data_IF_791371165753
#
_entry.id   IF_791371165753
#
_cell.length_a   1.000
_cell.length_b   1.000
_cell.length_c   1.000
_cell.angle_alpha   90.00
_cell.angle_beta   90.00
_cell.angle_gamma   90.00
#
_symmetry.space_group_name_H-M   'P 1'
#
loop_
_entity.id
_entity.type
_entity.pdbx_description
1 polymer ?
#
# COMPACT_ATOMS: atom_id res chain seq x y z
N UNK A 1 -46.71 -32.36 3.08
CA UNK A 1 -46.09 -31.46 2.89
C UNK A 1 -46.14 -30.26 4.01
N UNK A 2 -46.16 -30.43 5.13
CA UNK A 2 -46.07 -28.96 6.15
C UNK A 2 -44.55 -29.04 6.40
N UNK A 3 -44.05 -30.18 6.69
CA UNK A 3 -42.47 -30.07 7.00
C UNK A 3 -41.43 -29.25 5.75
N UNK A 4 -41.77 -29.35 4.69
CA UNK A 4 -40.89 -29.11 3.55
C UNK A 4 -41.24 -27.93 3.47
N UNK A 5 -42.19 -27.45 3.66
CA UNK A 5 -42.74 -25.54 3.62
C UNK A 5 -41.48 -24.72 4.90
N UNK A 6 -41.64 -25.63 6.04
CA UNK A 6 -41.44 -24.88 7.00
C UNK A 6 -39.65 -25.00 7.27
N UNK A 7 -38.86 -26.22 6.39
CA UNK A 7 -37.64 -26.30 6.26
C UNK A 7 -37.20 -25.35 5.06
N UNK A 8 -38.00 -25.21 4.04
CA UNK A 8 -37.77 -24.24 2.83
C UNK A 8 -37.70 -22.77 4.19
N UNK A 9 -39.17 -22.74 4.48
CA UNK A 9 -38.77 -21.01 5.42
C UNK A 9 -37.46 -20.98 6.24
N UNK A 10 -37.02 -21.92 6.91
CA UNK A 10 -35.76 -22.00 7.59
C UNK A 10 -34.27 -21.66 7.02
N UNK A 11 -34.51 -22.72 5.60
CA UNK A 11 -33.30 -22.29 5.09
C UNK A 11 -33.52 -20.98 4.47
N UNK A 12 -34.82 -20.25 4.34
CA UNK A 12 -34.56 -18.70 3.48
C UNK A 12 -34.39 -17.92 4.65
N UNK A 13 -34.86 -18.30 5.84
CA UNK A 13 -34.83 -17.54 7.07
C UNK A 13 -32.81 -17.37 7.24
N UNK A 14 -32.34 -18.47 7.34
CA UNK A 14 -30.52 -18.64 7.50
C UNK A 14 -29.85 -17.92 6.41
N UNK A 15 -30.05 -18.07 5.27
CA UNK A 15 -29.68 -17.43 3.91
C UNK A 15 -30.34 -15.58 4.13
N UNK A 16 -31.34 -15.66 4.35
CA UNK A 16 -31.31 -13.72 5.06
C UNK A 16 -30.41 -13.29 6.03
N UNK A 17 -29.91 -14.08 7.25
CA UNK A 17 -29.28 -14.36 8.44
C UNK A 17 -27.94 -13.58 7.90
N UNK A 18 -27.56 -14.57 7.35
CA UNK A 18 -26.09 -15.22 6.71
C UNK A 18 -25.70 -13.70 5.80
N UNK A 19 -26.42 -13.47 4.84
CA UNK A 19 -26.17 -12.07 4.00
C UNK A 19 -26.50 -10.76 4.95
N UNK A 20 -27.66 -10.57 5.63
CA UNK A 20 -27.50 -9.13 6.38
C UNK A 20 -26.37 -9.24 7.22
N UNK A 21 -25.62 -10.83 7.56
CA UNK A 21 -24.25 -10.55 8.57
C UNK A 21 -23.14 -10.16 7.48
N UNK A 22 -23.17 -10.57 6.18
CA UNK A 22 -21.62 -10.10 5.15
C UNK A 22 -22.00 -9.12 5.00
N UNK A 23 -23.54 -8.25 5.36
CA UNK A 23 -23.39 -7.01 4.93
C UNK A 23 -23.33 -5.88 5.61
N UNK A 24 -23.63 -6.06 7.04
CA UNK A 24 -23.38 -5.80 8.20
C UNK A 24 -21.70 -5.18 8.13
N UNK A 25 -20.86 -6.69 8.01
CA UNK A 25 -19.58 -6.84 8.55
C UNK A 25 -19.06 -5.54 7.52
N UNK A 26 -19.58 -5.78 6.04
CA UNK A 26 -18.75 -4.92 4.79
C UNK A 26 -19.06 -3.87 4.91
N UNK A 27 -20.25 -2.80 5.95
CA UNK A 27 -20.33 -1.67 6.25
C UNK A 27 -19.54 -1.54 7.74
N UNK A 28 -19.20 -2.07 8.42
CA UNK A 28 -18.47 -2.37 9.78
C UNK A 28 -16.93 -1.36 9.02
N UNK A 29 -16.55 -2.71 8.16
CA UNK A 29 -14.92 -2.76 7.81
C UNK A 29 -14.65 -1.69 6.92
N UNK A 30 -15.76 -1.46 5.81
CA UNK A 30 -15.04 -0.38 4.78
C UNK A 30 -15.31 1.17 5.31
N UNK A 31 -15.32 1.90 6.20
CA UNK A 31 -15.24 2.75 6.87
C UNK A 31 -14.20 3.59 6.59
N UNK A 32 -13.58 4.70 5.86
CA UNK A 32 -12.78 5.23 5.80
C UNK A 32 -11.73 5.58 7.09
N UNK A 33 -10.40 5.46 7.44
CA UNK A 33 -9.87 6.29 8.05
C UNK A 33 -9.77 7.12 8.88
N UNK A 34 -9.71 7.45 9.97
CA UNK A 34 -10.03 9.24 10.05
C UNK A 34 -8.33 9.73 10.78
N UNK A 35 -8.03 10.47 11.13
CA UNK A 35 -6.99 11.04 11.75
C UNK A 35 -6.56 10.52 13.28
N UNK A 36 -7.95 10.49 13.75
CA UNK A 36 -7.95 9.96 15.19
C UNK A 36 -7.66 7.79 15.12
N UNK A 37 -7.79 7.46 14.37
CA UNK A 37 -7.81 6.25 14.09
C UNK A 37 -6.32 5.79 13.74
N UNK A 38 -5.28 6.80 14.07
CA UNK A 38 -3.89 6.80 13.65
C UNK A 38 -2.95 6.25 15.36
N UNK A 39 -2.91 4.75 15.36
CA UNK A 39 -2.15 4.94 17.15
C UNK A 39 -0.82 5.75 16.92
N UNK A 40 -0.29 5.74 18.08
CA UNK A 40 0.79 6.61 18.80
C UNK A 40 1.85 5.43 18.92
N UNK A 41 2.97 5.73 17.64
CA UNK A 41 4.20 5.19 17.81
C UNK A 41 5.39 6.25 18.14
N UNK A 42 6.65 5.59 18.82
CA UNK A 42 7.55 6.34 19.21
C UNK A 42 8.81 5.71 18.19
N UNK A 43 9.99 6.83 17.75
CA UNK A 43 10.76 5.97 16.64
C UNK A 43 12.29 6.13 18.06
N UNK A 44 12.85 5.12 17.94
CA UNK A 44 14.07 4.71 18.52
C UNK A 44 15.52 4.48 17.63
N UNK A 45 16.59 5.35 17.36
CA UNK A 45 17.85 5.46 16.56
C UNK A 45 18.46 4.33 17.37
N UNK A 46 18.34 2.93 16.70
CA UNK A 46 19.54 2.20 17.01
C UNK A 46 20.75 2.08 16.45
N UNK A 47 21.36 2.90 14.89
CA UNK A 47 22.37 3.23 14.95
C UNK A 47 21.81 4.48 13.48
N UNK A 48 23.09 5.44 13.47
CA UNK A 48 22.84 6.49 12.65
C UNK A 48 22.03 5.67 10.98
N UNK A 49 21.81 4.69 10.99
CA UNK A 49 21.31 3.85 9.45
C UNK A 49 20.35 2.73 10.00
N UNK A 50 19.51 2.81 10.73
CA UNK A 50 18.63 2.06 11.40
C UNK A 50 18.28 2.45 12.77
N UNK A 51 16.25 2.63 12.12
CA UNK A 51 15.78 3.05 13.37
C UNK A 51 14.71 1.73 13.69
N UNK A 52 14.42 1.76 14.82
CA UNK A 52 12.91 0.32 15.43
C UNK A 52 11.78 1.90 15.67
N UNK A 53 11.03 1.77 14.88
CA UNK A 53 9.68 2.37 15.56
C UNK A 53 8.80 1.24 15.84
N UNK A 54 8.11 1.69 17.56
CA UNK A 54 7.37 1.12 18.28
C UNK A 54 5.93 1.49 18.80
N UNK A 55 5.16 0.50 18.46
CA UNK A 55 3.91 0.68 19.37
C UNK A 55 3.92 1.47 20.66
N UNK A 56 3.16 2.58 20.78
CA UNK A 56 3.07 2.93 22.42
C UNK A 56 2.35 2.12 23.20
N UNK A 57 0.62 1.65 22.38
CA UNK A 57 -0.30 0.86 23.21
C UNK A 57 0.07 -0.86 22.95
N UNK A 58 0.93 -0.93 22.11
CA UNK A 58 1.64 -2.27 22.21
C UNK A 58 3.01 -2.65 21.51
N UNK A 59 3.31 -2.52 22.55
CA UNK A 59 5.12 -2.55 22.71
C UNK A 59 5.62 -3.91 21.72
N UNK A 60 4.94 -5.11 21.72
CA UNK A 60 5.51 -5.93 20.97
C UNK A 60 5.27 -5.66 19.69
N UNK A 61 4.60 -4.53 19.10
CA UNK A 61 4.51 -4.34 17.83
C UNK A 61 5.72 -2.93 17.35
N UNK A 62 6.50 -3.90 16.40
CA UNK A 62 7.50 -3.04 15.81
C UNK A 62 7.90 -3.07 14.73
N UNK A 63 8.56 -2.18 14.18
CA UNK A 63 8.84 -1.78 12.55
C UNK A 63 9.99 -1.71 12.32
N UNK A 64 11.15 -1.51 11.45
CA UNK A 64 12.11 -1.34 11.07
C UNK A 64 12.32 0.02 10.14
N UNK A 65 12.52 1.20 9.98
CA UNK A 65 13.27 2.25 8.95
C UNK A 65 14.73 2.64 8.77
N UNK A 66 15.47 2.00 7.69
CA UNK A 66 16.76 2.30 7.08
C UNK A 66 17.22 3.77 6.83
N UNK A 67 17.91 4.38 7.13
CA UNK A 67 18.26 5.26 6.08
C UNK A 67 19.31 5.73 5.90
N UNK A 68 19.04 6.20 4.64
CA UNK A 68 20.42 6.05 3.63
C UNK A 68 20.93 7.68 3.86
N UNK A 69 22.22 8.77 3.52
CA UNK A 69 22.39 9.82 3.87
C UNK A 69 23.39 10.25 3.34
N UNK A 70 23.85 11.69 2.71
CA UNK A 70 25.44 11.97 2.38
C UNK A 70 25.78 12.63 3.89
N UNK A 71 27.42 11.81 3.87
CA UNK A 71 27.57 12.72 5.62
C UNK A 71 27.96 14.10 5.01
N UNK A 72 27.84 14.73 6.59
CA UNK A 72 28.20 16.32 6.32
C UNK A 72 27.38 16.99 5.99
N UNK A 73 25.71 16.95 5.51
CA UNK A 73 25.09 17.11 4.40
C UNK A 73 23.68 17.32 5.21
N UNK A 74 23.06 18.54 5.29
CA UNK A 74 21.64 18.37 5.08
C UNK A 74 21.20 18.34 4.47
N UNK A 75 19.95 17.14 4.10
CA UNK A 75 19.47 16.61 3.07
C UNK A 75 18.05 16.88 3.33
N UNK A 76 17.42 17.37 2.22
CA UNK A 76 15.67 17.24 2.36
C UNK A 76 15.55 15.79 2.22
N UNK A 77 14.08 15.01 2.42
CA UNK A 77 13.83 14.05 3.10
C UNK A 77 12.95 13.16 2.47
N UNK A 78 13.25 12.22 1.56
CA UNK A 78 12.40 11.26 1.03
C UNK A 78 11.79 9.95 1.84
N UNK A 79 11.03 9.78 2.02
CA UNK A 79 10.32 8.36 3.13
C UNK A 79 9.36 7.63 2.12
N UNK A 80 10.28 6.48 1.96
CA UNK A 80 9.45 5.57 1.10
C UNK A 80 9.22 4.11 1.94
N UNK A 81 7.36 4.15 1.38
CA UNK A 81 6.69 3.01 2.04
C UNK A 81 7.01 1.85 1.22
N UNK A 82 8.18 0.75 1.39
CA UNK A 82 7.70 -0.39 0.24
C UNK A 82 6.58 -1.39 0.48
N UNK A 83 6.57 -1.91 -0.54
CA UNK A 83 5.49 -2.90 -0.73
C UNK A 83 6.08 -4.58 0.02
N UNK A 84 6.86 -4.45 0.20
CA UNK A 84 8.23 -5.98 0.21
C UNK A 84 9.28 -5.97 1.41
N UNK A 85 9.36 -7.09 1.70
CA UNK A 85 10.27 -7.17 2.88
C UNK A 85 12.03 -7.46 2.70
N UNK A 86 12.13 -6.36 1.14
CA UNK A 86 13.57 -6.53 0.67
C UNK A 86 14.35 -4.81 1.15
N UNK A 87 13.68 -3.86 1.95
CA UNK A 87 14.34 -2.97 2.23
C UNK A 87 15.60 -3.00 2.76
N UNK A 88 16.24 -3.87 3.35
CA UNK A 88 17.35 -3.67 3.59
C UNK A 88 18.09 -4.44 2.48
N UNK A 89 18.18 -4.77 1.81
CA UNK A 89 18.53 -5.36 0.21
C UNK A 89 18.92 -4.41 -0.65
N UNK A 90 17.71 -3.57 -0.41
CA UNK A 90 17.24 -2.44 -1.97
C UNK A 90 18.26 -1.41 -1.20
N UNK A 91 18.69 -1.03 -0.33
CA UNK A 91 20.00 -0.07 0.30
C UNK A 91 21.13 -0.96 0.74
N UNK A 92 20.95 -1.96 1.16
CA UNK A 92 22.66 -2.79 0.88
C UNK A 92 23.36 -3.25 -0.52
N UNK A 93 22.27 -3.27 -1.75
CA UNK A 93 22.37 -3.84 -3.02
C UNK A 93 23.18 -2.63 -3.82
N UNK A 94 24.34 -2.37 -3.20
CA UNK A 94 25.76 -1.94 -3.01
C UNK A 94 25.38 -0.04 -3.66
N UNK A 95 25.96 0.67 -2.76
CA UNK A 95 27.04 1.52 -3.62
C UNK A 95 26.66 2.01 -4.94
N UNK A 96 25.76 1.80 -6.02
CA UNK A 96 25.38 2.35 -7.37
C UNK A 96 24.22 3.05 -7.00
N UNK A 97 23.58 3.46 -6.30
CA UNK A 97 22.53 4.14 -5.33
C UNK A 97 22.99 5.29 -4.90
N UNK A 98 23.63 6.30 -6.43
CA UNK A 98 24.44 7.84 -5.70
C UNK A 98 23.44 8.65 -5.41
N UNK A 99 22.40 8.63 -4.29
CA UNK A 99 21.31 9.27 -3.97
C UNK A 99 22.16 10.86 -2.97
N UNK A 100 21.71 11.90 -3.33
CA UNK A 100 21.80 13.05 -3.10
C UNK A 100 20.84 13.54 -2.03
N UNK A 101 20.55 12.86 -0.64
CA UNK A 101 19.28 13.33 -0.12
C UNK A 101 19.40 12.37 0.81
N UNK A 102 18.44 12.74 1.75
CA UNK A 102 17.84 11.20 3.17
C UNK A 102 16.93 10.60 2.26
N UNK A 103 17.23 9.52 1.84
CA UNK A 103 16.29 8.14 2.14
C UNK A 103 15.88 7.92 3.61
N UNK A 104 14.27 7.26 3.88
CA UNK A 104 14.31 6.57 4.51
C UNK A 104 13.38 5.41 4.06
N UNK A 105 13.44 4.54 3.95
CA UNK A 105 12.88 3.32 3.68
C UNK A 105 12.45 2.61 4.90
N UNK A 106 10.92 2.93 5.12
CA UNK A 106 10.17 1.97 6.21
C UNK A 106 9.43 0.56 5.86
N UNK A 107 9.82 -0.08 6.43
CA UNK A 107 9.11 -1.73 6.39
C UNK A 107 7.57 -1.83 6.96
N UNK A 108 7.08 -2.07 6.02
CA UNK A 108 5.20 -2.36 6.48
C UNK A 108 5.51 -2.96 7.58
N UNK A 109 4.44 -3.12 8.86
CA UNK A 109 4.79 -4.16 9.62
C UNK A 109 3.34 -5.00 8.51
N UNK A 110 2.82 -4.52 7.94
CA UNK A 110 1.59 -4.84 6.90
C UNK A 110 2.43 -6.22 6.38
N UNK A 111 2.81 -7.59 7.35
CA UNK A 111 3.26 -8.46 6.92
C UNK A 111 3.49 -9.15 5.37
N UNK A 112 3.66 -9.56 4.15
CA UNK A 112 3.42 -10.39 3.70
C UNK A 112 3.32 -11.84 4.04
N UNK A 113 3.35 -11.62 5.48
CA UNK A 113 3.29 -13.04 6.27
C UNK A 113 1.53 -13.29 6.26
N UNK A 114 0.98 -11.94 6.79
CA UNK A 114 -0.65 -12.63 6.17
C UNK A 114 -1.15 -13.32 4.55
N UNK A 115 -0.75 -12.31 4.14
CA UNK A 115 -1.17 -12.83 2.59
C UNK A 115 -0.54 -14.14 2.56
N UNK A 116 0.73 -14.81 2.43
CA UNK A 116 1.32 -16.49 2.94
C UNK A 116 0.64 -16.91 3.76
N UNK A 117 0.54 -16.68 4.62
CA UNK A 117 -0.31 -17.62 5.66
C UNK A 117 -2.01 -17.87 5.65
N UNK A 118 -2.75 -16.89 5.38
CA UNK A 118 -3.65 -17.27 4.50
C UNK A 118 -3.92 -17.70 3.25
N UNK A 119 -3.05 -17.52 2.69
CA UNK A 119 -2.86 -17.82 0.92
C UNK A 119 -2.65 -19.36 1.07
N UNK A 120 -2.03 -20.23 1.86
CA UNK A 120 -1.36 -21.45 2.11
C UNK A 120 -2.48 -22.12 3.36
N UNK A 121 -2.95 -21.84 3.90
CA UNK A 121 -4.50 -22.29 5.22
C UNK A 121 -5.71 -22.07 4.88
N UNK A 122 -6.58 -22.27 3.67
CA UNK A 122 -7.54 -22.05 3.32
C UNK A 122 -8.80 -22.30 4.69
N UNK A 123 -8.92 -22.10 5.63
CA UNK A 123 -9.27 -21.94 6.68
C UNK A 123 -10.66 -20.96 6.01
N UNK A 124 -11.93 -21.33 6.16
CA UNK A 124 -13.01 -20.23 6.02
C UNK A 124 -12.90 -19.77 7.37
N UNK A 125 -12.97 -19.59 8.47
CA UNK A 125 -13.08 -19.06 9.65
C UNK A 125 -12.29 -18.04 9.63
N UNK A 126 -10.55 -18.22 9.05
CA UNK A 126 -9.56 -17.09 8.98
C UNK A 126 -9.98 -15.84 7.80
N UNK A 127 -10.46 -16.48 6.88
CA UNK A 127 -11.09 -15.55 5.87
C UNK A 127 -11.87 -14.44 6.31
N UNK A 128 -12.71 -15.00 7.55
CA UNK A 128 -13.70 -14.07 7.79
C UNK A 128 -12.88 -12.95 8.58
N UNK A 129 -12.03 -13.38 8.94
CA UNK A 129 -11.24 -12.63 9.82
C UNK A 129 -10.36 -11.33 8.87
N UNK A 130 -9.78 -11.66 7.95
CA UNK A 130 -8.61 -10.93 7.24
C UNK A 130 -8.68 -9.88 7.47
N UNK A 131 -10.33 -8.86 6.72
CA UNK A 131 -10.28 -7.81 6.30
C UNK A 131 -10.24 -6.92 7.70
N UNK A 132 -10.79 -7.43 8.56
CA UNK A 132 -10.51 -6.80 10.05
C UNK A 132 -8.56 -6.36 10.69
N UNK A 133 -8.16 -7.79 10.32
CA UNK A 133 -6.92 -7.78 10.84
C UNK A 133 -5.66 -7.28 9.58
N UNK A 134 -6.54 -6.94 8.60
CA UNK A 134 -5.72 -5.99 7.42
C UNK A 134 -5.88 -4.83 7.95
N UNK A 135 -7.16 -4.47 8.10
CA UNK A 135 -7.18 -2.83 8.50
C UNK A 135 -6.21 -2.57 9.71
N UNK A 136 -6.50 -3.61 11.12
CA UNK A 136 -5.90 -3.20 12.02
C UNK A 136 -4.13 -3.12 11.67
N UNK A 137 -3.78 -3.63 11.12
CA UNK A 137 -2.14 -3.72 10.55
C UNK A 137 -1.55 -2.04 9.22
N UNK A 138 -3.43 -2.39 8.90
CA UNK A 138 -2.73 -0.95 8.02
C UNK A 138 -3.07 0.37 9.14
N UNK A 139 -3.56 0.25 10.30
CA UNK A 139 -4.08 1.38 11.08
C UNK A 139 -2.32 1.71 11.72
N UNK A 140 -1.91 0.28 12.13
CA UNK A 140 -0.24 0.20 12.92
C UNK A 140 0.76 0.93 11.60
N UNK A 141 0.73 0.56 10.42
CA UNK A 141 1.61 0.92 9.05
C UNK A 141 1.59 2.66 9.25
N UNK A 142 0.37 3.06 9.39
CA UNK A 142 -0.02 4.64 9.39
C UNK A 142 0.49 5.30 10.71
N UNK A 143 0.25 4.55 11.75
CA UNK A 143 1.18 4.90 13.05
C UNK A 143 2.76 5.39 13.14
N UNK A 144 3.07 3.79 12.34
CA UNK A 144 4.42 3.74 12.42
C UNK A 144 5.31 5.25 11.60
N UNK A 145 4.24 5.16 9.95
CA UNK A 145 4.61 6.28 9.26
C UNK A 145 4.33 7.60 10.22
N UNK A 146 3.97 8.24 10.52
CA UNK A 146 3.12 9.35 10.92
C UNK A 146 3.95 9.55 12.08
N UNK A 147 4.46 8.91 13.16
CA UNK A 147 5.61 9.09 13.88
C UNK A 147 7.00 9.14 13.28
N UNK A 148 7.14 8.67 12.14
CA UNK A 148 8.22 8.62 11.26
C UNK A 148 7.95 10.00 10.59
N UNK A 149 7.21 10.26 10.08
CA UNK A 149 7.03 12.09 9.66
C UNK A 149 7.33 13.00 10.72
N UNK A 150 6.90 12.96 11.73
CA UNK A 150 6.75 13.88 13.18
C UNK A 150 8.52 13.72 13.12
N UNK A 151 8.97 12.98 13.10
CA UNK A 151 10.28 12.69 13.70
C UNK A 151 11.18 13.58 13.09
N UNK A 152 11.20 13.65 11.44
CA UNK A 152 11.40 14.38 10.65
C UNK A 152 11.74 15.50 10.71
N UNK A 153 10.04 15.73 10.69
CA UNK A 153 9.68 17.41 10.70
C UNK A 153 9.64 17.82 12.13
N UNK A 154 10.09 17.27 13.10
CA UNK A 154 10.38 17.69 14.62
C UNK A 154 11.64 17.63 14.71
N UNK A 155 12.66 17.38 13.87
CA UNK A 155 14.02 17.54 14.14
C UNK A 155 14.52 18.76 14.71
N UNK A 156 15.41 18.60 15.76
CA UNK A 156 15.72 19.88 16.40
C UNK A 156 16.55 20.75 15.95
N UNK A 157 16.95 21.72 15.65
CA UNK A 157 17.72 23.05 14.92
C UNK A 157 19.05 22.39 15.13
N UNK A 158 19.73 21.87 16.36
CA UNK A 158 20.65 20.99 16.13
C UNK A 158 21.05 19.49 15.85
N UNK A 159 19.81 19.42 15.34
CA UNK A 159 19.91 18.20 14.05
C UNK A 159 20.03 18.98 12.24
N UNK A 160 21.18 18.48 12.59
CA UNK A 160 21.84 19.05 11.30
C UNK A 160 21.60 17.84 10.01
N UNK A 161 21.13 16.80 10.56
CA UNK A 161 20.68 15.70 9.07
C UNK A 161 19.46 16.40 8.22
N UNK A 162 18.49 16.71 8.80
CA UNK A 162 17.05 17.16 8.10
C UNK A 162 16.80 18.70 7.74
N UNK A 163 16.70 18.60 6.64
CA UNK A 163 15.44 20.22 6.30
C UNK A 163 14.30 19.73 6.77
N UNK A 164 13.56 21.01 6.29
CA UNK A 164 11.89 21.12 6.80
C UNK A 164 11.12 20.38 5.55
N UNK A 165 11.71 19.87 4.35
CA UNK A 165 11.35 19.16 3.59
C UNK A 165 11.21 18.01 3.88
N UNK A 166 10.26 17.58 3.60
CA UNK A 166 9.60 15.60 3.06
C UNK A 166 8.95 15.36 2.13
N UNK A 167 9.31 14.48 1.51
CA UNK A 167 8.42 13.97 -0.29
C UNK A 167 8.39 12.66 0.84
N UNK A 168 6.95 12.33 0.62
CA UNK A 168 6.27 10.62 0.98
C UNK A 168 6.21 9.79 -0.46
N UNK A 169 6.67 8.64 -0.65
CA UNK A 169 6.13 8.10 -1.79
C UNK A 169 5.66 6.44 -1.01
N UNK A 170 4.86 5.81 -2.14
CA UNK A 170 4.22 4.58 -1.79
C UNK A 170 4.62 3.70 -3.17
N UNK A 171 4.90 2.21 -2.91
CA UNK A 171 4.91 1.61 -4.08
C UNK A 171 3.79 0.67 -4.28
N UNK A 172 3.45 0.04 -5.44
CA UNK A 172 2.19 -0.61 -5.19
C UNK A 172 1.16 -1.03 -4.24
N UNK A 173 1.48 -2.21 -3.47
CA UNK A 173 0.86 -2.39 -1.57
C UNK A 173 0.93 -1.41 -0.89
N UNK A 174 2.33 -0.78 -1.48
CA UNK A 174 2.35 0.30 0.07
C UNK A 174 1.97 1.78 -0.60
N UNK A 175 1.89 2.10 -1.49
CA UNK A 175 1.09 3.18 -1.94
C UNK A 175 -0.43 3.84 -0.95
N UNK A 176 -1.14 3.17 -0.60
CA UNK A 176 -2.12 3.75 0.07
C UNK A 176 -1.81 4.61 1.49
N UNK A 177 -0.66 4.30 2.07
CA UNK A 177 -0.61 4.46 3.30
C UNK A 177 0.54 5.83 3.35
N UNK A 178 1.22 6.48 2.16
CA UNK A 178 1.29 7.65 2.01
C UNK A 178 0.07 8.99 1.81
N UNK A 179 -0.98 8.22 0.83
CA UNK A 179 -1.57 8.92 0.69
C UNK A 179 -2.28 9.56 1.73
N UNK A 180 -2.97 8.08 2.45
CA UNK A 180 -4.25 8.17 3.50
C UNK A 180 -3.31 9.12 4.90
N UNK A 181 -1.99 9.10 4.86
CA UNK A 181 -1.82 10.01 6.07
C UNK A 181 -0.96 11.61 5.21
N UNK A 182 -0.92 11.77 4.28
CA UNK A 182 -0.87 13.09 3.41
C UNK A 182 -2.41 13.58 3.37
N UNK A 183 -3.08 13.16 3.19
CA UNK A 183 -4.48 13.32 3.31
C UNK A 183 -5.43 14.23 5.00
N UNK A 184 -4.29 13.45 6.17
CA UNK A 184 -4.92 14.39 7.20
C UNK A 184 -3.80 15.28 8.10
N UNK A 185 -2.65 15.21 6.86
CA UNK A 185 -1.57 15.94 7.63
C UNK A 185 -0.98 17.02 5.78
N UNK A 186 -1.51 17.39 4.92
CA UNK A 186 -1.05 18.13 3.73
C UNK A 186 0.31 19.26 3.97
N UNK A 187 -0.42 19.45 5.38
CA UNK A 187 1.01 20.51 5.80
C UNK A 187 2.26 20.19 5.96
N UNK A 188 2.37 18.68 6.21
CA UNK A 188 3.41 17.88 6.78
C UNK A 188 4.20 17.49 5.32
N UNK A 189 3.66 17.39 4.15
CA UNK A 189 4.32 16.64 3.15
C UNK A 189 4.34 17.42 1.90
N UNK A 190 6.04 17.75 1.51
CA UNK A 190 5.89 19.04 0.80
C UNK A 190 5.51 18.22 -0.79
N UNK A 191 5.48 17.40 -0.79
CA UNK A 191 5.47 16.11 -2.28
C UNK A 191 5.08 14.64 -1.75
N UNK A 192 4.15 14.31 -2.79
CA UNK A 192 3.83 12.52 -3.16
C UNK A 192 3.86 12.44 -3.83
N UNK A 193 4.62 11.14 -4.12
CA UNK A 193 4.56 9.92 -4.94
C UNK A 193 3.88 8.96 -4.98
N UNK A 194 3.30 8.76 -6.00
CA UNK A 194 2.67 7.19 -5.86
C UNK A 194 3.01 6.31 -7.13
N UNK A 195 3.18 5.30 -6.89
CA UNK A 195 4.56 4.57 -7.60
C UNK A 195 3.61 3.22 -8.04
N UNK A 196 2.77 2.92 -9.16
CA UNK A 196 2.33 1.87 -9.31
C UNK A 196 1.02 1.79 -8.64
N UNK A 197 0.50 2.96 -7.98
CA UNK A 197 -0.83 3.14 -7.04
C UNK A 197 -1.86 2.32 -8.07
N UNK A 198 -2.65 1.82 -7.17
CA UNK A 198 -4.35 1.46 -7.93
C UNK A 198 -5.06 1.64 -6.91
N UNK A 199 -6.45 1.96 -7.51
CA UNK A 199 -7.43 1.70 -6.77
C UNK A 199 -8.77 0.70 -7.54
N UNK A 200 -9.87 0.47 -6.97
CA UNK A 200 -10.67 -0.43 -7.93
C UNK A 200 -10.24 -1.95 -7.24
N UNK A 201 -9.48 -1.98 -6.02
CA UNK A 201 -9.13 -3.55 -5.61
C UNK A 201 -9.75 -4.33 -6.25
N UNK A 202 -11.13 -4.81 -6.63
CA UNK A 202 -11.66 -5.73 -7.24
C UNK A 202 -11.14 -6.32 -8.47
N UNK A 203 -10.62 -5.21 -8.95
CA UNK A 203 -10.04 -5.20 -10.82
C UNK A 203 -8.69 -5.78 -10.69
N UNK A 204 -7.66 -5.44 -9.34
CA UNK A 204 -6.73 -5.94 -9.02
C UNK A 204 -6.55 -7.87 -8.22
N UNK A 205 -7.74 -7.55 -7.31
CA UNK A 205 -7.79 -9.15 -6.58
C UNK A 205 -8.48 -10.08 -7.56
N UNK A 206 -9.08 -9.83 -8.30
CA UNK A 206 -9.74 -10.86 -9.40
C UNK A 206 -9.07 -11.51 -10.30
N UNK A 207 -7.97 -10.87 -10.70
CA UNK A 207 -7.08 -11.69 -11.80
C UNK A 207 -6.05 -12.64 -10.97
N UNK A 208 -5.95 -11.89 -10.05
CA UNK A 208 -4.99 -12.98 -8.69
C UNK A 208 -5.88 -13.91 -8.69
N UNK A 209 -6.86 -14.01 -7.94
CA UNK A 209 -7.57 -15.05 -7.33
C UNK A 209 -7.99 -16.39 -8.21
N UNK A 210 -8.29 -15.27 -9.35
CA UNK A 210 -8.44 -16.54 -11.01
C UNK A 210 -7.43 -17.40 -10.97
N UNK A 211 -5.86 -16.69 -11.44
CA UNK A 211 -5.25 -17.07 -12.10
C UNK A 211 -4.47 -18.55 -10.83
N UNK A 212 -4.38 -18.04 -9.56
CA UNK A 212 -4.15 -18.77 -8.74
C UNK A 212 -5.10 -19.83 -8.38
N UNK A 213 -6.66 -19.71 -8.34
CA UNK A 213 -7.56 -20.98 -9.08
C UNK A 213 -7.03 -22.07 -10.19
N UNK A 214 -6.75 -21.34 -11.18
CA UNK A 214 -6.05 -21.74 -12.52
C UNK A 214 -5.33 -23.02 -12.10
N UNK A 215 -4.52 -22.57 -11.37
CA UNK A 215 -2.84 -23.49 -11.11
C UNK A 215 -3.29 -24.28 -9.75
N UNK A 216 -4.15 -23.96 -9.18
CA UNK A 216 -4.88 -24.79 -8.02
C UNK A 216 -5.49 -26.39 -8.62
N UNK A 217 -6.37 -25.93 -9.47
CA UNK A 217 -7.37 -26.93 -9.97
C UNK A 217 -6.79 -27.25 -11.29
N UNK A 218 -5.37 -27.22 -11.87
CA UNK A 218 -4.81 -27.38 -13.03
C UNK A 218 -5.68 -27.29 -14.05
N UNK A 219 -6.21 -26.37 -14.19
CA UNK A 219 -6.96 -25.22 -15.42
C UNK A 219 -5.99 -25.19 -16.16
N UNK A 220 -6.63 -25.55 -17.63
CA UNK A 220 -5.89 -24.50 -18.58
C UNK A 220 -6.47 -23.66 -19.58
N UNK A 221 -6.79 -22.34 -19.23
CA UNK A 221 -7.46 -21.61 -19.68
C UNK A 221 -8.65 -21.50 -21.37
N UNK A 222 -7.26 -21.97 -21.74
CA UNK A 222 -8.40 -21.83 -23.84
C UNK A 222 -8.60 -23.42 -23.75
N UNK A 223 -8.53 -24.33 -22.83
CA UNK A 223 -9.34 -25.74 -22.92
C UNK A 223 -10.46 -25.28 -24.50
N UNK A 224 -10.73 -26.47 -25.04
CA UNK A 224 -12.27 -26.56 -25.92
C UNK A 224 -12.61 -27.68 -25.19
N UNK A 225 -11.99 -28.24 -24.22
CA UNK A 225 -13.20 -29.14 -23.73
C UNK A 225 -13.92 -28.73 -22.85
N UNK A 226 -15.25 -29.01 -23.41
CA UNK A 226 -16.56 -28.75 -22.34
C UNK A 226 -17.15 -28.98 -21.10
N UNK A 227 -16.45 -29.57 -20.81
CA UNK A 227 -16.32 -29.99 -19.00
C UNK A 227 -15.34 -28.88 -18.27
N UNK A 228 -14.08 -28.93 -19.07
CA UNK A 228 -13.26 -27.68 -18.72
C UNK A 228 -13.48 -27.15 -18.98
N UNK A 229 -14.19 -26.15 -19.85
CA UNK A 229 -15.03 -24.25 -20.24
C UNK A 229 -15.96 -24.29 -18.95
N UNK A 230 -17.25 -25.23 -18.41
CA UNK A 230 -18.09 -25.13 -16.92
C UNK A 230 -17.32 -25.14 -16.23
N UNK A 231 -15.99 -25.61 -15.43
CA UNK A 231 -15.00 -25.37 -14.71
C UNK A 231 -14.58 -23.98 -14.27
N UNK A 232 -14.16 -23.66 -15.78
CA UNK A 232 -13.14 -22.43 -15.79
C UNK A 232 -14.44 -21.22 -15.87
N UNK A 233 -15.50 -21.37 -16.35
CA UNK A 233 -16.57 -20.21 -15.98
C UNK A 233 -17.03 -20.56 -14.12
N UNK A 234 -17.19 -21.74 -13.97
CA UNK A 234 -17.29 -21.80 -12.26
C UNK A 234 -16.54 -21.05 -11.77
N UNK A 235 -15.40 -21.10 -11.78
CA UNK A 235 -13.96 -20.49 -10.82
C UNK A 235 -14.36 -18.94 -11.32
N UNK A 236 -14.55 -18.61 -12.48
CA UNK A 236 -14.41 -17.14 -12.64
C UNK A 236 -15.84 -16.32 -12.07
N UNK A 237 -16.67 -16.64 -12.20
CA UNK A 237 -17.90 -16.68 -11.22
C UNK A 237 -17.91 -16.59 -9.22
N UNK A 238 -16.96 -17.63 -9.00
CA UNK A 238 -16.29 -17.84 -8.11
C UNK A 238 -15.19 -17.03 -7.68
N UNK A 239 -14.43 -16.37 -8.52
CA UNK A 239 -13.51 -15.27 -8.28
C UNK A 239 -13.98 -14.28 -7.93
N UNK A 240 -14.86 -14.14 -9.35
CA UNK A 240 -15.68 -12.68 -8.95
C UNK A 240 -16.51 -12.66 -7.69
N UNK A 241 -17.36 -12.91 -7.25
CA UNK A 241 -18.02 -12.93 -6.45
C UNK A 241 -17.26 -12.54 -4.49
N UNK A 242 -15.72 -13.31 -5.14
CA UNK A 242 -15.21 -13.05 -3.70
C UNK A 242 -14.25 -11.99 -3.56
N UNK A 243 -13.66 -11.68 -5.04
CA UNK A 243 -13.17 -10.58 -5.17
C UNK A 243 -14.06 -9.18 -4.65
N UNK A 244 -15.49 -9.60 -5.40
CA UNK A 244 -16.18 -8.14 -5.08
C UNK A 244 -16.64 -8.22 -3.43
N UNK A 245 -16.74 -9.14 -2.65
CA UNK A 245 -16.32 -9.05 -1.54
C UNK A 245 -15.25 -8.69 -0.53
N UNK A 246 -14.17 -9.08 -0.86
CA UNK A 246 -12.75 -8.53 -0.72
C UNK A 246 -12.50 -7.38 -1.13
N UNK A 247 -12.85 -6.33 -1.86
CA UNK A 247 -12.57 -5.67 -2.49
C UNK A 247 -13.62 -4.26 -1.56
N UNK A 248 -15.10 -4.76 -1.50
CA UNK A 248 -15.81 -3.81 -0.72
C UNK A 248 -15.18 -3.85 0.94
N UNK A 249 -14.65 -4.58 1.80
CA UNK A 249 -14.18 -4.94 2.88
C UNK A 249 -13.12 -4.56 2.83
N UNK A 250 -12.04 -4.10 1.76
CA UNK A 250 -10.36 -3.70 2.13
C UNK A 250 -10.65 -2.00 1.43
N UNK A 251 -12.15 -1.46 1.14
CA UNK A 251 -12.61 -0.45 0.37
C UNK A 251 -12.18 0.89 1.26
N UNK A 252 -11.68 1.20 2.90
CA UNK A 252 -11.12 1.80 3.46
C UNK A 252 -9.60 2.17 3.28
N UNK A 253 -8.95 1.29 2.49
CA UNK A 253 -7.85 1.67 1.65
C UNK A 253 -7.56 2.49 -0.25
N UNK A 254 -8.61 2.42 -0.41
CA UNK A 254 -8.70 3.10 -1.66
C UNK A 254 -8.38 4.62 -1.48
N UNK A 255 -7.35 4.96 -2.15
CA UNK A 255 -6.52 6.14 -2.03
C UNK A 255 -7.50 7.25 -2.59
N UNK A 256 -8.16 6.77 -3.88
CA UNK A 256 -9.45 7.69 -4.20
C UNK A 256 -10.31 8.76 -3.10
N UNK A 257 -10.73 8.15 -1.64
CA UNK A 257 -11.29 8.25 -0.98
C UNK A 257 -10.77 9.51 -0.46
N UNK A 258 -8.77 9.15 -0.21
CA UNK A 258 -8.59 10.34 0.30
C UNK A 258 -7.79 11.37 -0.23
N UNK A 259 -7.52 11.38 -1.62
CA UNK A 259 -6.74 11.76 -2.37
C UNK A 259 -7.47 13.55 -2.60
N UNK A 260 -8.60 13.64 -3.14
CA UNK A 260 -9.58 15.04 -2.34
C UNK A 260 -9.12 16.04 -1.36
N UNK A 261 -9.13 15.56 -0.70
CA UNK A 261 -8.45 15.70 0.88
C UNK A 261 -7.07 16.56 0.65
N UNK A 262 -6.20 16.09 0.30
CA UNK A 262 -4.67 16.48 -0.45
C UNK A 262 -5.03 18.30 -1.09
N UNK A 263 -4.68 19.12 -0.04
CA UNK A 263 -4.76 20.26 -0.65
C UNK A 263 -3.02 20.90 -0.78
N UNK A 264 -2.40 21.43 -1.74
CA UNK A 264 -1.58 22.17 -2.01
C UNK A 264 0.08 21.28 -2.44
N UNK A 265 -0.49 20.00 -2.15
CA UNK A 265 1.00 19.36 -1.99
C UNK A 265 0.98 18.96 -3.28
N UNK A 266 2.26 18.91 -4.12
CA UNK A 266 2.05 18.29 -5.43
C UNK A 266 2.26 16.50 -5.69
N UNK A 267 1.59 16.26 -6.67
CA UNK A 267 1.38 14.78 -6.32
C UNK A 267 1.70 13.98 -7.52
N UNK A 268 2.72 13.33 -7.46
CA UNK A 268 3.35 12.42 -8.71
C UNK A 268 3.03 11.08 -8.94
N UNK A 269 2.45 10.72 -10.08
CA UNK A 269 2.33 9.32 -9.96
C UNK A 269 2.99 8.83 -11.18
N UNK A 270 3.96 7.49 -11.09
CA UNK A 270 4.53 6.82 -11.70
C UNK A 270 3.88 5.10 -12.00
N UNK A 271 3.73 4.79 -13.52
CA UNK A 271 2.67 3.52 -13.70
C UNK A 271 3.53 3.05 -14.83
N UNK A 272 3.02 1.88 -15.27
CA UNK A 272 3.76 0.94 -16.35
C UNK A 272 2.92 1.14 -17.01
N UNK A 273 2.97 0.98 -18.46
CA UNK A 273 2.25 1.13 -19.53
C UNK A 273 1.50 -0.37 -20.28
N UNK A 274 2.52 -1.40 -19.54
CA UNK A 274 1.76 -2.62 -19.95
C UNK A 274 1.45 -3.56 -18.76
N UNK A 275 1.36 -2.89 -17.17
CA UNK A 275 1.16 -3.78 -16.19
C UNK A 275 -0.08 -3.98 -16.21
N UNK A 276 -0.50 -5.46 -15.84
CA UNK A 276 -1.18 -6.65 -15.76
C UNK A 276 -1.61 -5.98 -14.50
N UNK A 277 -1.37 -5.83 -13.57
CA UNK A 277 -1.98 -5.67 -12.46
C UNK A 277 -2.31 -4.42 -11.93
N UNK A 278 -1.80 -2.98 -12.91
CA UNK A 278 -2.84 -1.94 -12.76
C UNK A 278 -2.71 -0.91 -14.09
N UNK A 279 -4.36 -1.57 -14.56
CA UNK A 279 -4.36 -1.47 -15.99
C UNK A 279 -5.37 0.32 -15.78
N UNK A 280 -5.38 1.24 -17.09
CA UNK A 280 -5.80 2.24 -16.67
C UNK A 280 -6.65 2.09 -16.24
N UNK A 281 -7.93 1.45 -15.92
CA UNK A 281 -9.12 1.64 -15.50
C UNK A 281 -8.64 2.07 -13.98
N UNK A 282 -7.86 1.24 -13.30
CA UNK A 282 -7.92 1.64 -12.00
C UNK A 282 -6.85 2.60 -11.72
N UNK A 283 -5.46 3.19 -12.56
CA UNK A 283 -5.14 4.35 -12.30
C UNK A 283 -6.11 5.30 -12.90
N UNK A 284 -6.92 5.38 -13.37
CA UNK A 284 -7.76 7.19 -13.96
C UNK A 284 -8.34 7.38 -12.52
N UNK A 285 -9.40 6.46 -12.00
CA UNK A 285 -10.03 7.35 -10.94
C UNK A 285 -8.87 8.22 -9.83
N UNK A 286 -7.64 7.52 -9.91
CA UNK A 286 -6.82 8.39 -9.02
C UNK A 286 -6.17 9.50 -9.60
N UNK A 287 -5.96 9.98 -10.48
CA UNK A 287 -5.96 11.15 -11.19
C UNK A 287 -6.94 11.62 -11.52
N UNK A 288 -8.19 11.29 -11.54
CA UNK A 288 -9.69 12.12 -11.90
C UNK A 288 -9.62 12.59 -10.46
N UNK A 289 -9.36 12.14 -9.20
CA UNK A 289 -9.26 12.42 -7.87
C UNK A 289 -8.25 12.91 -7.01
N UNK A 290 -7.47 13.22 -7.43
CA UNK A 290 -6.25 13.79 -7.48
C UNK A 290 -6.43 15.66 -7.52
N UNK A 291 -5.77 16.48 -6.59
CA UNK A 291 -6.20 18.31 -6.46
C UNK A 291 -4.76 18.48 -7.87
N UNK A 292 -4.97 19.31 -8.10
CA UNK A 292 -3.75 20.13 -8.82
C UNK A 292 -2.68 20.58 -7.51
N UNK A 293 -1.59 20.90 -7.55
CA UNK A 293 -0.74 20.80 -9.00
C UNK A 293 -0.39 18.90 -9.12
N UNK A 294 -0.51 18.02 -9.97
CA UNK A 294 -0.34 16.96 -9.79
C UNK A 294 0.45 16.23 -11.36
N UNK A 295 0.84 15.84 -11.63
CA UNK A 295 1.98 15.21 -12.85
C UNK A 295 1.77 13.53 -12.79
N UNK A 296 2.12 12.71 -14.06
CA UNK A 296 2.59 11.98 -14.21
C UNK A 296 3.36 11.13 -15.00
N UNK A 297 3.67 10.11 -15.34
CA UNK A 297 5.46 9.22 -15.97
C UNK A 297 4.76 8.10 -16.07
N UNK A 298 4.72 7.73 -17.76
CA UNK A 298 4.35 6.39 -18.08
C UNK A 298 6.25 5.29 -18.06
N UNK A 299 6.33 4.51 -17.64
CA UNK A 299 7.09 3.58 -18.16
C UNK A 299 6.30 2.19 -19.03
N UNK A 300 7.78 1.95 -19.62
CA UNK A 300 7.20 1.34 -20.66
C UNK A 300 7.72 -0.24 -19.84
N UNK A 301 6.61 -1.07 -19.84
CA UNK A 301 6.90 -2.28 -19.05
C UNK A 301 5.49 -2.31 -17.92
N UNK A 302 5.62 -3.55 -17.49
CA UNK A 302 5.10 -4.35 -16.82
C UNK A 302 4.96 -3.57 -15.02
N UNK A 303 4.72 -4.63 -14.32
CA UNK A 303 4.49 -4.16 -13.33
C UNK A 303 5.84 -3.75 -12.43
N UNK A 304 6.13 -3.12 -11.33
CA UNK A 304 7.36 -3.11 -10.38
C UNK A 304 8.14 -3.97 -10.13
N UNK A 305 9.14 -4.62 -10.28
CA UNK A 305 9.61 -5.77 -9.94
C UNK A 305 11.03 -5.16 -8.65
N UNK A 306 10.39 -5.24 -7.60
CA UNK A 306 11.92 -4.69 -6.59
C UNK A 306 12.70 -5.75 -6.44
N UNK A 307 12.67 -6.65 -7.08
CA UNK A 307 13.67 -7.68 -7.26
C UNK A 307 14.84 -7.75 -8.48
N UNK A 308 14.31 -7.02 -9.09
CA UNK A 308 15.09 -6.37 -10.39
C UNK A 308 15.87 -5.40 -10.26
N UNK A 309 17.22 -5.09 -10.34
CA UNK A 309 17.83 -3.63 -10.18
C UNK A 309 17.80 -2.74 -11.33
N UNK A 310 17.13 -3.04 -12.40
CA UNK A 310 17.19 -1.92 -13.64
C UNK A 310 15.75 -1.78 -13.20
N UNK A 311 14.45 -2.01 -12.82
CA UNK A 311 13.61 -1.63 -12.59
C UNK A 311 13.76 -0.44 -11.43
N UNK A 312 14.12 -1.24 -10.31
CA UNK A 312 14.95 -0.42 -9.26
C UNK A 312 15.59 0.87 -9.41
N UNK A 313 16.43 1.45 -10.75
CA UNK A 313 17.13 2.07 -10.72
C UNK A 313 16.50 3.07 -11.64
N UNK A 314 15.78 2.80 -12.33
CA UNK A 314 14.70 3.17 -13.25
C UNK A 314 13.74 4.43 -12.32
N UNK A 315 13.22 3.68 -11.67
CA UNK A 315 11.66 3.79 -10.66
C UNK A 315 12.68 4.86 -10.01
N UNK A 316 13.47 4.60 -9.46
CA UNK A 316 14.04 5.69 -8.31
C UNK A 316 14.48 6.78 -9.07
N UNK A 317 15.25 6.69 -10.52
CA UNK A 317 15.96 7.83 -11.17
C UNK A 317 14.38 8.59 -11.69
N UNK A 318 13.63 8.20 -11.73
CA UNK A 318 12.13 9.32 -12.49
C UNK A 318 11.59 9.73 -10.80
N UNK A 319 11.89 9.22 -9.64
CA UNK A 319 11.56 9.79 -8.67
C UNK A 319 12.08 10.81 -8.41
N UNK A 320 13.43 10.65 -8.53
CA UNK A 320 14.55 11.93 -8.19
C UNK A 320 14.51 13.08 -9.10
N UNK A 321 14.62 12.73 -10.38
CA UNK A 321 14.00 13.85 -11.37
C UNK A 321 12.85 14.44 -11.30
N UNK A 322 11.70 14.17 -10.70
CA UNK A 322 10.83 14.75 -9.98
C UNK A 322 10.53 15.72 -9.22
N UNK A 323 11.54 15.53 -7.77
CA UNK A 323 11.87 15.58 -7.11
C UNK A 323 12.76 16.97 -7.36
N UNK A 324 13.76 17.15 -7.94
CA UNK A 324 14.46 17.84 -8.33
C UNK A 324 14.01 18.83 -9.15
N UNK A 325 13.17 18.52 -10.13
CA UNK A 325 11.94 19.89 -11.07
C UNK A 325 11.17 20.38 -9.77
N UNK A 326 10.72 19.79 -8.89
CA UNK A 326 9.91 20.66 -7.82
C UNK A 326 10.90 21.36 -6.56
N UNK A 327 11.73 21.55 -6.72
CA UNK A 327 12.77 21.72 -5.76
C UNK A 327 12.92 21.11 -4.34
N UNK A 328 12.22 19.75 -4.45
CA UNK A 328 11.92 19.03 -3.20
C UNK A 328 13.05 18.13 -3.18
N UNK A 329 14.48 18.45 -3.40
CA UNK A 329 15.54 17.67 -3.07
C UNK A 329 16.68 18.18 -3.35
N UNK A 330 17.16 19.01 -1.95
CA UNK A 330 18.19 19.70 -2.31
C UNK A 330 18.84 19.00 -0.19
N UNK A 331 20.75 19.68 -0.93
CA UNK A 331 21.12 19.33 0.70
C UNK A 331 22.03 20.34 0.70
N UNK A 332 22.37 21.28 1.92
CA UNK A 332 23.46 22.25 1.82
C UNK A 332 24.78 21.74 2.45
N UNK A 333 25.77 22.21 2.64
CA UNK A 333 26.95 21.32 3.54
C UNK A 333 26.69 22.25 4.42
N UNK A 334 26.78 21.34 5.74
CA UNK A 334 26.97 22.39 7.44
C UNK A 334 28.47 22.53 7.29
N UNK A 335 28.40 23.49 7.48
CA UNK A 335 29.55 24.74 7.58
C UNK A 335 29.80 24.51 9.52
N UNK A 336 30.40 23.66 9.61
CA UNK A 336 31.13 24.20 11.43
C UNK A 336 31.02 24.81 11.78
#
# INVERSE_FOLDING_TARGET
MKYGRFLLLLLVACIILLISGIALKIFLVQQPFLAEDVPDWKVQELTPYKWELRSVDDPERSTTAWITRPEKMQCDTLIIVGGVEEGEKLLSGGGKWKYTGNTILMKQPVHSFLLRHYWKNWDLLDWWQIPEKIREETRHTLGALDALLNYVKGAKPEDTRFTDKVVMAGGSVGAPFPVILTSFAPEKVDGLMVVYGFTNFQRVIQPLLFNQGLIHYKLTENSTDFSMEVKITGLRLLTDFFSFLLANMLKYGEMETYLPNISGTPIHFINGTKDPLVPPEAYLPLWDNSPDPKSDTWVEGGHFNPGNPEDMLRTGKLMYEWADAQKLRSCKTVVQ
#
